data_IF_931651083795
#
_entry.id   IF_931651083795
#
_cell.length_a   1.000
_cell.length_b   1.000
_cell.length_c   1.000
_cell.angle_alpha   90.00
_cell.angle_beta   90.00
_cell.angle_gamma   90.00
#
_symmetry.space_group_name_H-M   'P 1'
#
loop_
_entity.id
_entity.type
_entity.pdbx_description
1 polymer ?
#
# COMPACT_ATOMS: atom_id res chain seq x y z
N UNK A 1 -9.90 -31.90 2.78
CA UNK A 1 -10.13 -30.54 2.61
C UNK A 1 -11.87 -29.92 2.61
N UNK A 2 -12.62 -31.05 3.63
CA UNK A 2 -14.22 -30.19 3.99
C UNK A 2 -13.82 -30.31 5.56
N UNK A 3 -12.82 -29.93 6.66
CA UNK A 3 -12.73 -30.05 7.74
C UNK A 3 -13.15 -28.43 7.94
N UNK A 4 -13.77 -27.91 9.41
CA UNK A 4 -14.29 -26.21 9.93
C UNK A 4 -13.26 -25.85 9.48
N UNK A 5 -11.85 -25.74 9.79
CA UNK A 5 -10.43 -24.98 9.57
C UNK A 5 -10.35 -24.77 7.92
N UNK A 6 -10.42 -25.18 7.10
CA UNK A 6 -10.40 -25.73 6.04
C UNK A 6 -10.76 -23.90 5.16
N UNK A 7 -9.53 -23.16 4.44
CA UNK A 7 -10.13 -22.19 3.57
C UNK A 7 -11.06 -22.34 2.47
N UNK A 8 -12.30 -21.81 2.40
CA UNK A 8 -13.34 -22.49 0.89
C UNK A 8 -12.54 -22.24 -0.38
N UNK A 9 -11.70 -20.81 -0.69
CA UNK A 9 -11.00 -20.01 -1.51
C UNK A 9 -9.91 -21.33 -2.05
N UNK A 10 -9.21 -22.47 -1.47
CA UNK A 10 -8.89 -23.21 -2.01
C UNK A 10 -9.30 -23.88 -3.19
N UNK A 11 -10.48 -23.70 -3.00
CA UNK A 11 -11.52 -24.83 -4.17
C UNK A 11 -11.23 -23.91 -5.36
N UNK A 12 -11.03 -23.09 -5.67
CA UNK A 12 -10.56 -21.98 -7.08
C UNK A 12 -9.46 -22.81 -7.79
N UNK A 13 -8.79 -23.39 -6.92
CA UNK A 13 -7.43 -24.21 -7.73
C UNK A 13 -7.90 -25.59 -8.54
N UNK A 14 -9.34 -26.00 -8.33
CA UNK A 14 -9.65 -26.84 -8.78
C UNK A 14 -9.19 -28.51 -8.71
N UNK A 15 -8.74 -29.09 -9.84
CA UNK A 15 -7.61 -30.42 -10.10
C UNK A 15 -6.28 -29.96 -9.17
N UNK A 16 -5.71 -28.60 -8.83
CA UNK A 16 -4.72 -28.79 -8.28
C UNK A 16 -5.03 -28.07 -6.73
N UNK A 17 -6.48 -28.54 -6.46
CA UNK A 17 -6.65 -27.81 -4.19
C UNK A 17 -5.61 -28.92 -4.30
N UNK A 18 -5.18 -28.78 -3.15
CA UNK A 18 -4.54 -29.61 -2.29
C UNK A 18 -5.30 -30.98 -1.26
N UNK A 19 -5.39 -31.84 -1.45
CA UNK A 19 -5.98 -33.39 -0.18
C UNK A 19 -5.99 -32.67 0.99
N UNK A 20 -5.00 -32.07 1.67
CA UNK A 20 -4.84 -31.61 2.84
C UNK A 20 -3.50 -30.67 3.39
N UNK A 21 -3.98 -30.17 4.69
CA UNK A 21 -3.05 -28.84 5.14
C UNK A 21 -2.36 -29.15 6.45
N UNK A 22 -0.86 -29.28 6.04
CA UNK A 22 -0.48 -29.16 7.83
C UNK A 22 -0.27 -27.68 8.30
N UNK A 23 -1.37 -27.35 9.48
CA UNK A 23 -1.02 -26.47 10.19
C UNK A 23 -0.54 -26.08 11.33
N UNK A 24 -0.11 -25.31 11.63
CA UNK A 24 0.28 -24.84 13.60
C UNK A 24 -0.15 -23.31 13.34
N UNK A 25 -0.43 -23.53 15.02
CA UNK A 25 -0.54 -22.48 15.25
C UNK A 25 -2.25 -22.04 16.14
N UNK A 26 -2.44 -21.24 17.00
CA UNK A 26 -3.93 -21.59 17.49
C UNK A 26 -5.14 -21.23 16.83
N UNK A 27 -4.93 -20.24 15.76
CA UNK A 27 -6.12 -19.16 15.28
C UNK A 27 -6.43 -20.31 14.12
N UNK A 28 -7.71 -19.90 13.87
CA UNK A 28 -8.47 -21.03 12.47
C UNK A 28 -8.00 -20.37 11.38
N UNK A 29 -7.28 -21.10 10.29
CA UNK A 29 -7.10 -21.06 9.08
C UNK A 29 -7.84 -20.34 8.29
N UNK A 30 -9.42 -20.68 8.48
CA UNK A 30 -9.89 -20.80 7.44
C UNK A 30 -10.83 -19.19 7.65
N UNK A 31 -10.88 -18.52 9.04
CA UNK A 31 -11.03 -17.11 9.52
C UNK A 31 -9.50 -16.06 8.90
N UNK A 32 -8.57 -17.10 9.47
CA UNK A 32 -7.52 -15.92 9.03
C UNK A 32 -7.30 -15.58 7.56
N UNK A 33 -7.65 -16.02 6.87
CA UNK A 33 -7.69 -15.72 5.10
C UNK A 33 -9.00 -15.51 4.29
N UNK A 34 -10.02 -14.95 5.42
CA UNK A 34 -10.90 -14.70 4.84
C UNK A 34 -10.66 -13.01 3.94
N UNK A 35 -9.70 -12.23 4.80
CA UNK A 35 -9.49 -10.92 5.11
C UNK A 35 -8.07 -11.07 4.82
N UNK A 36 -7.75 -11.27 3.70
CA UNK A 36 -5.98 -11.33 3.48
C UNK A 36 -5.32 -11.03 2.09
N UNK A 37 -4.26 -10.42 2.46
CA UNK A 37 -3.52 -10.13 1.35
C UNK A 37 -2.10 -10.63 1.09
N UNK A 38 -1.64 -10.97 -0.16
CA UNK A 38 -0.49 -11.65 0.15
C UNK A 38 0.43 -10.66 -0.33
N UNK A 39 1.91 -10.28 0.33
CA UNK A 39 2.65 -9.61 0.33
C UNK A 39 4.08 -10.54 -0.18
N UNK A 40 4.29 -10.53 -1.19
CA UNK A 40 5.88 -11.03 -1.83
C UNK A 40 6.63 -10.64 -2.67
N UNK A 41 7.91 -10.91 -3.07
CA UNK A 41 8.96 -10.68 -4.04
C UNK A 41 10.09 -11.17 -3.69
N UNK A 42 11.51 -10.46 -4.10
CA UNK A 42 12.43 -11.41 -4.12
C UNK A 42 13.26 -11.21 -3.15
N UNK A 43 13.80 -12.60 -3.09
CA UNK A 43 14.86 -12.81 -1.87
C UNK A 43 15.70 -12.47 -1.62
N UNK A 44 16.78 -11.33 -2.52
CA UNK A 44 17.38 -10.71 -2.21
C UNK A 44 16.63 -9.22 -2.85
N UNK A 45 16.05 -8.75 -1.33
CA UNK A 45 15.49 -7.24 -1.86
C UNK A 45 16.49 -6.29 -1.43
N UNK A 46 16.08 -5.32 -2.07
CA UNK A 46 17.03 -3.74 -1.92
C UNK A 46 16.39 -3.31 -0.39
N UNK A 47 17.02 -2.94 -0.01
CA UNK A 47 15.83 -1.56 1.45
C UNK A 47 15.18 -0.97 1.41
N UNK A 48 14.98 -0.59 -0.09
CA UNK A 48 14.07 0.20 -0.67
C UNK A 48 12.11 -0.91 -0.58
N UNK A 49 12.61 -1.98 -1.04
CA UNK A 49 11.51 -3.14 -0.94
C UNK A 49 11.69 -3.22 0.25
N UNK A 50 12.57 -4.00 1.23
CA UNK A 50 12.48 -4.16 2.48
C UNK A 50 11.27 -3.12 3.56
N UNK A 51 11.93 -2.01 3.52
CA UNK A 51 10.99 -1.11 4.37
C UNK A 51 9.79 -0.90 3.35
N UNK A 52 9.59 -0.70 2.34
CA UNK A 52 8.31 -0.43 1.83
C UNK A 52 7.34 -1.54 2.02
N UNK A 53 7.77 -2.84 2.10
CA UNK A 53 7.15 -4.02 2.58
C UNK A 53 6.80 -4.16 4.03
N UNK A 54 7.67 -3.55 4.79
CA UNK A 54 7.48 -3.18 6.08
C UNK A 54 6.22 -2.44 6.68
N UNK A 55 6.28 -0.96 6.13
CA UNK A 55 4.95 -0.16 6.56
C UNK A 55 3.57 -0.29 5.54
N UNK A 56 4.06 -1.45 4.62
CA UNK A 56 2.75 -1.49 3.70
C UNK A 56 2.03 -2.66 4.93
N UNK A 57 2.84 -4.09 4.90
CA UNK A 57 2.16 -4.71 5.52
C UNK A 57 1.88 -4.87 7.32
N UNK A 58 2.35 -3.54 7.87
CA UNK A 58 2.09 -3.22 9.11
C UNK A 58 0.84 -1.79 9.16
N UNK A 59 0.59 -1.47 7.83
CA UNK A 59 -0.78 -0.42 8.10
C UNK A 59 -1.41 -1.73 7.45
N UNK A 60 -1.87 -3.17 6.66
CA UNK A 60 -2.88 -3.78 6.30
C UNK A 60 -2.85 -4.49 7.46
N UNK A 61 -1.63 -4.96 8.61
CA UNK A 61 -2.64 -5.52 9.82
C UNK A 61 -2.88 -5.00 10.71
N UNK A 62 -2.53 -3.56 10.61
CA UNK A 62 -4.03 -2.87 11.20
C UNK A 62 -5.05 -1.94 11.11
N UNK A 63 -5.16 -1.99 9.53
CA UNK A 63 -6.48 -2.72 9.08
C UNK A 63 -7.61 -3.75 8.79
N UNK A 64 -7.14 -4.74 9.66
CA UNK A 64 -7.57 -6.01 10.25
C UNK A 64 -7.34 -6.86 8.96
N UNK A 65 -6.38 -6.55 8.35
CA UNK A 65 -6.26 -7.66 6.72
C UNK A 65 -4.90 -8.56 7.66
N UNK A 66 -5.12 -10.33 7.36
CA UNK A 66 -3.94 -10.66 7.82
C UNK A 66 -2.99 -10.77 6.22
N UNK A 67 -1.92 -10.25 6.48
CA UNK A 67 -0.66 -10.61 6.14
C UNK A 67 -0.54 -11.85 5.47
N UNK A 68 -0.37 -12.55 4.27
CA UNK A 68 0.22 -14.26 3.78
C UNK A 68 1.54 -13.87 2.72
N UNK A 69 2.02 -14.90 3.41
CA UNK A 69 3.51 -15.16 2.49
C UNK A 69 4.38 -16.11 2.65
N UNK A 70 4.81 -16.24 1.99
CA UNK A 70 5.93 -17.57 1.62
C UNK A 70 7.16 -17.87 2.86
N UNK A 71 7.44 -17.18 3.98
CA UNK A 71 8.46 -17.24 4.75
C UNK A 71 9.94 -17.65 4.01
N UNK A 72 10.03 -16.69 3.26
CA UNK A 72 11.45 -17.20 2.63
C UNK A 72 12.01 -15.64 2.76
N UNK A 73 13.56 -15.41 2.50
CA UNK A 73 14.48 -14.29 3.04
C UNK A 73 13.60 -12.98 1.98
N UNK A 74 14.03 -11.51 2.64
CA UNK A 74 13.84 -10.51 1.45
C UNK A 74 12.19 -10.15 1.89
N UNK A 75 11.31 -10.09 1.26
CA UNK A 75 10.23 -9.69 0.49
C UNK A 75 9.80 -10.39 2.07
N UNK A 76 9.42 -11.53 1.62
CA UNK A 76 7.89 -12.44 2.59
C UNK A 76 8.68 -12.10 4.06
N UNK A 77 9.69 -12.29 4.17
CA UNK A 77 10.32 -11.87 5.84
C UNK A 77 10.26 -10.51 6.59
N UNK A 78 10.25 -9.61 5.41
CA UNK A 78 9.88 -7.98 5.60
C UNK A 78 8.09 -8.56 5.75
N UNK A 79 7.49 -8.83 5.08
CA UNK A 79 6.00 -8.28 5.18
C UNK A 79 5.05 -9.43 6.67
N UNK A 80 6.10 -10.74 7.51
CA UNK A 80 5.78 -11.24 8.09
C UNK A 80 6.38 -10.23 9.29
N UNK A 81 7.53 -9.53 9.39
CA UNK A 81 7.93 -8.78 10.48
C UNK A 81 6.85 -7.23 10.37
N UNK A 82 6.60 -6.66 9.43
CA UNK A 82 6.03 -5.70 9.38
C UNK A 82 4.21 -5.97 9.84
N UNK A 83 4.01 -7.51 9.48
CA UNK A 83 2.81 -7.64 10.16
C UNK A 83 2.63 -7.60 11.80
N UNK A 84 3.57 -8.48 12.15
CA UNK A 84 4.03 -8.68 13.69
C UNK A 84 4.43 -7.32 14.60
N UNK A 85 4.47 -6.52 13.92
CA UNK A 85 4.71 -5.51 14.75
C UNK A 85 3.56 -4.29 15.44
N UNK A 86 2.56 -5.47 14.93
CA UNK A 86 1.39 -4.55 15.29
C UNK A 86 0.62 -5.50 15.56
N UNK A 87 -0.83 -5.53 16.00
CA UNK A 87 -1.74 -6.67 16.81
C UNK A 87 -2.24 -7.52 16.04
N UNK A 88 -1.96 -7.54 14.17
CA UNK A 88 -3.04 -8.14 13.25
C UNK A 88 -2.25 -9.43 12.77
N UNK A 89 -2.58 -10.45 12.07
CA UNK A 89 -2.04 -11.67 11.99
C UNK A 89 -1.23 -11.84 10.51
N UNK A 90 -0.46 -13.45 10.99
CA UNK A 90 0.51 -13.11 9.53
C UNK A 90 -0.05 -14.73 9.29
N UNK A 91 0.27 -15.15 7.91
CA UNK A 91 0.06 -16.56 7.75
C UNK A 91 1.31 -16.72 6.97
N UNK A 92 2.07 -18.06 7.23
CA UNK A 92 3.63 -18.28 6.08
C UNK A 92 3.47 -19.69 5.72
N UNK A 93 3.00 -19.60 4.62
CA UNK A 93 2.84 -21.01 3.62
C UNK A 93 4.26 -21.19 3.15
N UNK A 94 4.94 -22.85 3.74
CA UNK A 94 5.80 -23.19 3.43
C UNK A 94 6.09 -23.85 2.36
N UNK A 95 7.07 -24.26 1.79
CA UNK A 95 7.41 -25.32 0.98
C UNK A 95 7.85 -26.50 1.86
N UNK A 96 8.02 -26.90 2.88
CA UNK A 96 8.62 -28.01 3.35
C UNK A 96 7.85 -28.42 4.54
N UNK A 97 8.24 -29.46 5.34
CA UNK A 97 7.39 -29.99 6.54
C UNK A 97 7.63 -28.58 7.34
N UNK A 98 6.22 -28.82 8.27
CA UNK A 98 6.25 -27.96 9.58
C UNK A 98 7.40 -27.94 10.66
N UNK A 99 7.42 -29.23 10.77
CA UNK A 99 8.82 -29.84 11.55
C UNK A 99 10.07 -29.13 11.48
N UNK A 100 9.93 -28.52 10.32
CA UNK A 100 11.58 -28.29 10.02
C UNK A 100 11.68 -26.44 8.98
N UNK A 101 11.18 -25.67 9.72
CA UNK A 101 10.78 -24.50 9.24
C UNK A 101 11.66 -24.33 8.20
N UNK A 102 11.93 -23.70 7.17
CA UNK A 102 12.76 -23.21 6.15
C UNK A 102 12.62 -21.94 6.03
N UNK A 103 13.61 -21.02 5.96
CA UNK A 103 15.09 -20.96 5.92
C UNK A 103 15.39 -21.22 7.48
N UNK A 104 16.30 -21.35 7.42
CA UNK A 104 16.57 -21.70 9.29
C UNK A 104 17.03 -20.06 9.95
N UNK A 105 17.72 -19.45 9.13
CA UNK A 105 17.81 -17.52 9.56
C UNK A 105 16.77 -17.13 9.73
N UNK A 106 15.55 -17.48 9.50
CA UNK A 106 14.00 -16.83 9.81
C UNK A 106 13.22 -17.88 10.97
N UNK A 107 14.39 -19.19 11.73
CA UNK A 107 13.28 -19.85 12.48
C UNK A 107 12.64 -18.91 13.63
N UNK A 108 13.34 -17.54 14.05
CA UNK A 108 12.35 -17.15 15.07
C UNK A 108 11.26 -16.14 14.58
N UNK A 109 11.41 -15.75 13.21
CA UNK A 109 10.49 -15.18 13.14
C UNK A 109 9.14 -15.97 12.21
N UNK A 110 8.95 -17.05 12.28
CA UNK A 110 8.67 -18.27 11.74
C UNK A 110 7.77 -18.85 13.50
N UNK A 111 8.56 -19.02 14.34
CA UNK A 111 8.18 -19.21 15.48
C UNK A 111 7.31 -18.18 16.27
N UNK A 112 7.52 -16.61 15.38
CA UNK A 112 6.67 -15.52 16.08
C UNK A 112 5.21 -15.87 15.04
N UNK A 113 5.15 -15.63 13.87
CA UNK A 113 4.16 -16.19 12.77
C UNK A 113 3.23 -17.32 13.50
N UNK A 114 3.72 -18.15 14.09
CA UNK A 114 3.00 -19.28 14.57
C UNK A 114 2.33 -19.00 15.83
N UNK A 115 2.94 -18.14 16.58
CA UNK A 115 2.35 -17.37 17.93
C UNK A 115 0.95 -16.51 17.87
N UNK A 116 0.92 -15.63 16.74
CA UNK A 116 0.17 -14.47 16.22
C UNK A 116 -0.66 -14.98 14.83
N UNK A 117 -0.57 -15.93 13.92
CA UNK A 117 -1.55 -16.57 12.90
C UNK A 117 -1.23 -17.87 13.09
N UNK A 118 -0.55 -17.98 11.37
CA UNK A 118 -0.09 -19.54 11.48
C UNK A 118 0.65 -20.11 10.46
N UNK A 119 1.68 -21.15 10.24
CA UNK A 119 1.94 -22.20 9.46
C UNK A 119 1.61 -23.00 9.16
N UNK A 120 1.53 -23.05 7.32
CA UNK A 120 0.91 -23.35 6.38
C UNK A 120 1.90 -24.54 5.99
N UNK A 121 1.74 -25.83 5.77
CA UNK A 121 1.99 -26.73 4.62
C UNK A 121 1.10 -27.68 3.43
N UNK A 122 1.35 -28.21 2.39
CA UNK A 122 1.05 -28.56 1.57
C UNK A 122 1.26 -30.13 1.60
N UNK A 123 3.42 -30.34 2.44
CA UNK A 123 4.08 -31.33 2.44
C UNK A 123 4.14 -31.98 4.17
N UNK A 124 3.86 -32.98 3.81
CA UNK A 124 4.44 -33.67 5.29
C UNK A 124 5.53 -33.22 6.10
N UNK A 125 5.33 -33.53 7.52
CA UNK A 125 6.59 -33.39 8.26
C UNK A 125 7.51 -34.51 7.90
N UNK A 126 8.90 -34.34 7.53
CA UNK A 126 9.80 -34.47 7.42
C UNK A 126 10.43 -34.18 6.06
N UNK A 127 9.29 -33.57 5.33
CA UNK A 127 9.67 -33.13 3.68
C UNK A 127 10.67 -32.13 3.71
N UNK A 128 11.74 -32.21 3.06
CA UNK A 128 12.31 -31.38 2.25
C UNK A 128 11.90 -30.39 1.52
N UNK A 129 12.28 -29.06 1.68
CA UNK A 129 12.13 -28.18 0.85
C UNK A 129 12.77 -28.34 -0.54
N UNK A 130 12.51 -27.94 -1.88
CA UNK A 130 13.24 -27.86 -3.39
C UNK A 130 12.40 -26.98 -4.32
N UNK A 131 12.97 -26.62 -5.49
CA UNK A 131 12.70 -25.42 -6.29
C UNK A 131 11.41 -26.00 -6.73
N UNK A 132 11.07 -27.09 -7.18
CA UNK A 132 9.80 -27.82 -7.40
C UNK A 132 8.47 -27.06 -6.28
N UNK A 133 9.02 -27.54 -5.00
CA UNK A 133 7.81 -27.48 -3.85
C UNK A 133 7.78 -25.35 -3.79
N UNK A 134 9.01 -25.30 -4.20
CA UNK A 134 8.20 -23.54 -3.49
C UNK A 134 7.46 -23.21 -4.58
N UNK A 135 7.59 -23.51 -6.05
CA UNK A 135 6.58 -23.41 -7.14
C UNK A 135 5.23 -23.88 -6.85
N UNK A 136 5.48 -24.80 -6.24
CA UNK A 136 3.99 -25.65 -6.07
C UNK A 136 3.24 -24.91 -4.94
N UNK A 137 4.06 -25.04 -3.87
CA UNK A 137 3.49 -23.61 -2.77
C UNK A 137 2.96 -22.33 -2.76
N UNK A 138 3.15 -21.69 -4.29
CA UNK A 138 3.30 -20.30 -4.33
C UNK A 138 1.68 -20.00 -4.88
N UNK A 139 0.89 -21.39 -5.49
CA UNK A 139 -0.48 -21.37 -5.91
C UNK A 139 -1.79 -21.45 -4.54
N UNK A 140 -0.92 -21.83 -3.77
CA UNK A 140 -1.67 -21.95 -2.40
C UNK A 140 -1.69 -20.24 -1.62
N UNK A 141 -0.50 -19.63 -1.58
CA UNK A 141 -0.49 -18.40 -1.20
C UNK A 141 -1.46 -17.28 -2.55
N UNK A 142 -1.41 -17.63 -3.46
CA UNK A 142 -2.81 -16.99 -4.41
C UNK A 142 -3.72 -17.27 -3.88
N UNK A 143 -4.30 -18.19 -3.73
CA UNK A 143 -5.90 -18.93 -3.27
C UNK A 143 -5.91 -18.79 -1.72
N UNK A 144 -5.15 -18.71 -1.10
CA UNK A 144 -5.53 -18.20 0.20
C UNK A 144 -5.87 -16.30 0.42
N UNK A 145 -5.35 -15.55 -0.63
CA UNK A 145 -5.29 -14.26 -0.58
C UNK A 145 -6.69 -13.66 -1.35
N UNK A 146 -6.97 -12.58 -1.05
CA UNK A 146 -8.09 -11.90 -1.89
C UNK A 146 -7.53 -11.40 -2.81
N UNK A 147 -6.07 -10.99 -2.58
CA UNK A 147 -5.13 -10.10 -3.64
C UNK A 147 -3.83 -10.64 -3.59
N UNK A 148 -2.78 -9.88 -4.15
CA UNK A 148 -1.58 -10.80 -4.10
C UNK A 148 -0.81 -8.71 -4.59
N UNK A 149 0.60 -8.69 -3.53
CA UNK A 149 1.27 -7.76 -4.12
C UNK A 149 2.39 -8.16 -4.35
N UNK A 150 2.92 -7.82 -5.47
CA UNK A 150 4.41 -8.00 -5.40
C UNK A 150 5.19 -7.08 -5.55
N UNK A 151 5.94 -6.69 -4.18
CA UNK A 151 6.76 -5.58 -3.47
C UNK A 151 7.79 -5.36 -4.55
N UNK A 152 9.04 -6.61 -4.76
CA UNK A 152 9.98 -6.40 -5.69
C UNK A 152 10.09 -7.67 -6.50
N UNK A 153 10.78 -7.71 -7.95
CA UNK A 153 10.88 -8.90 -8.16
C UNK A 153 11.56 -8.38 -9.59
N UNK A 154 12.52 -9.08 -9.87
CA UNK A 154 13.39 -9.59 -10.28
C UNK A 154 13.10 -10.01 -12.17
N UNK A 155 12.82 -10.37 -12.85
CA UNK A 155 12.72 -10.64 -14.14
C UNK A 155 12.02 -12.28 -14.37
N UNK A 156 12.87 -12.86 -13.70
CA UNK A 156 13.00 -14.33 -13.07
C UNK A 156 12.41 -14.73 -12.09
N UNK A 157 11.87 -14.00 -11.15
CA UNK A 157 12.08 -14.30 -10.11
C UNK A 157 10.46 -14.76 -9.30
N UNK A 158 10.38 -15.86 -8.85
CA UNK A 158 9.53 -16.94 -8.46
C UNK A 158 7.92 -15.96 -7.89
N UNK A 159 8.52 -14.98 -7.32
CA UNK A 159 6.44 -14.25 -7.24
C UNK A 159 6.07 -13.88 -8.52
N UNK A 160 6.88 -13.50 -9.56
CA UNK A 160 6.40 -13.58 -10.87
C UNK A 160 4.98 -14.69 -11.25
N UNK A 161 5.24 -16.05 -10.58
CA UNK A 161 4.72 -16.86 -10.75
C UNK A 161 3.34 -17.01 -9.84
N UNK A 162 3.77 -16.38 -8.50
CA UNK A 162 2.36 -16.28 -7.54
C UNK A 162 1.95 -15.03 -8.32
N UNK A 163 1.62 -14.36 -8.73
CA UNK A 163 1.72 -13.54 -9.33
C UNK A 163 0.27 -13.67 -10.62
N UNK A 164 0.83 -14.77 -11.18
CA UNK A 164 0.04 -15.34 -12.60
C UNK A 164 -0.24 -16.49 -12.07
N UNK A 165 -0.61 -17.17 -10.98
CA UNK A 165 -1.63 -17.77 -10.04
C UNK A 165 -2.85 -16.93 -9.83
N UNK A 166 -2.26 -15.75 -9.11
CA UNK A 166 -3.86 -14.55 -8.52
C UNK A 166 -3.89 -14.00 -9.60
N UNK A 167 -3.81 -14.09 -10.76
CA UNK A 167 -4.17 -13.20 -12.07
C UNK A 167 -5.07 -14.39 -12.72
N UNK A 168 -4.56 -16.21 -12.68
CA UNK A 168 -5.38 -17.07 -13.24
C UNK A 168 -6.56 -17.22 -12.46
N UNK A 169 -6.75 -17.33 -11.17
CA UNK A 169 -7.64 -17.04 -10.21
C UNK A 169 -8.72 -16.11 -10.09
N UNK A 170 -8.70 -14.98 -11.02
CA UNK A 170 -8.89 -13.93 -11.13
C UNK A 170 -9.18 -12.74 -9.99
N UNK A 171 -8.14 -12.55 -9.38
CA UNK A 171 -8.08 -12.50 -8.26
C UNK A 171 -6.93 -11.18 -8.44
N UNK A 172 -7.33 -9.95 -8.06
CA UNK A 172 -6.17 -8.93 -8.00
C UNK A 172 -4.73 -9.24 -8.16
N UNK A 173 -4.22 -7.95 -8.51
CA UNK A 173 -2.71 -8.06 -8.59
C UNK A 173 -2.14 -6.67 -8.37
N UNK A 174 -1.53 -5.98 -7.76
CA UNK A 174 -0.62 -4.93 -7.33
C UNK A 174 0.78 -4.96 -7.38
N UNK A 175 1.53 -4.28 -7.97
CA UNK A 175 2.57 -4.13 -7.67
C UNK A 175 3.19 -3.08 -7.47
N UNK A 176 4.44 -2.94 -6.73
CA UNK A 176 5.32 -1.39 -6.13
C UNK A 176 5.83 -1.15 -7.35
N UNK A 177 5.79 0.01 -7.58
CA UNK A 177 6.53 0.82 -8.04
C UNK A 177 8.16 0.80 -7.75
N UNK A 178 9.01 0.85 -8.79
CA UNK A 178 10.70 0.77 -8.15
C UNK A 178 11.61 1.56 -9.36
N UNK A 179 12.66 2.38 -9.20
CA UNK A 179 13.84 2.87 -9.62
C UNK A 179 14.01 1.97 -11.28
N UNK A 180 13.69 2.70 -12.45
CA UNK A 180 13.79 1.48 -13.80
C UNK A 180 15.52 1.62 -13.62
N UNK A 181 16.23 1.93 -13.25
CA UNK A 181 17.63 1.58 -13.22
C UNK A 181 18.13 0.39 -12.21
N UNK A 182 16.57 -0.31 -11.65
CA UNK A 182 16.76 -1.49 -9.89
C UNK A 182 16.76 -2.57 -10.77
N UNK A 183 17.50 -3.71 -11.05
CA UNK A 183 17.07 -5.27 -11.45
C UNK A 183 15.87 -5.80 -10.76
N UNK A 184 15.44 -5.24 -9.63
CA UNK A 184 14.94 -5.86 -8.77
C UNK A 184 13.54 -5.40 -8.96
N UNK A 185 13.32 -4.39 -9.89
CA UNK A 185 12.07 -4.02 -9.88
C UNK A 185 11.86 -4.46 -11.44
N UNK A 186 12.32 -4.87 -12.48
CA UNK A 186 12.38 -5.51 -13.70
C UNK A 186 11.16 -5.97 -13.65
N UNK A 187 10.47 -7.07 -12.72
CA UNK A 187 9.56 -7.87 -12.76
C UNK A 187 7.89 -7.40 -12.32
N UNK A 188 8.05 -6.12 -11.35
CA UNK A 188 7.25 -5.42 -11.41
C UNK A 188 6.81 -4.68 -12.54
N UNK A 189 7.89 -4.08 -13.22
CA UNK A 189 7.27 -2.93 -13.93
C UNK A 189 6.97 -3.94 -15.29
N UNK A 190 7.42 -5.00 -15.54
CA UNK A 190 6.68 -6.12 -16.40
C UNK A 190 5.04 -6.32 -16.07
N UNK A 191 5.01 -6.67 -14.77
CA UNK A 191 3.87 -6.55 -14.75
C UNK A 191 2.51 -5.81 -14.91
N UNK A 192 3.30 -4.45 -14.63
CA UNK A 192 2.37 -3.08 -14.32
C UNK A 192 2.33 -2.71 -16.66
N UNK A 193 3.39 -3.63 -17.17
CA UNK A 193 2.89 -2.97 -18.78
C UNK A 193 2.31 -3.89 -19.41
N UNK A 194 2.28 -5.62 -18.64
CA UNK A 194 1.56 -6.09 -19.68
C UNK A 194 -0.34 -5.75 -18.89
N UNK A 195 -0.40 -5.20 -18.24
CA UNK A 195 -1.44 -4.82 -17.78
C UNK A 195 -2.30 -5.92 -16.74
N UNK A 196 -1.21 -6.90 -16.25
CA UNK A 196 -1.09 -8.19 -15.40
C UNK A 196 -1.68 -7.42 -13.83
N UNK A 197 -0.67 -6.65 -13.44
CA UNK A 197 -0.78 -5.80 -11.75
C UNK A 197 -1.30 -4.44 -11.93
N UNK A 198 -2.03 -3.82 -11.39
CA UNK A 198 -1.95 -2.19 -11.12
C UNK A 198 -0.95 -1.91 -9.71
N UNK A 199 -0.36 -0.74 -10.65
CA UNK A 199 0.63 0.26 -9.54
C UNK A 199 -0.21 0.42 -8.25
N UNK A 200 0.54 -0.32 -7.01
CA UNK A 200 0.53 0.45 -5.82
C UNK A 200 1.30 0.54 -5.08
N UNK A 201 0.88 1.48 -3.98
CA UNK A 201 2.40 3.12 -3.60
C UNK A 201 1.95 2.71 -2.16
N UNK A 202 0.77 2.36 -1.72
CA UNK A 202 0.61 2.07 -0.34
C UNK A 202 0.02 0.89 0.11
N UNK A 203 -0.51 0.95 1.72
CA UNK A 203 -1.62 -0.31 2.10
C UNK A 203 -2.75 0.50 1.41
N UNK A 204 -3.09 1.82 1.61
CA UNK A 204 -4.65 2.15 1.00
C UNK A 204 -4.83 1.71 -0.46
N UNK A 205 -4.10 1.88 -1.04
CA UNK A 205 -4.33 1.66 -2.72
C UNK A 205 -4.27 0.14 -2.72
N UNK A 206 -3.57 -0.44 -1.76
CA UNK A 206 -4.60 -1.99 -1.42
C UNK A 206 -5.59 -2.84 -1.41
N UNK A 207 -5.96 -1.83 -0.41
CA UNK A 207 -6.97 -1.95 -0.08
C UNK A 207 -8.57 -2.00 -0.84
N UNK A 208 -7.90 -1.12 -1.72
CA UNK A 208 -8.62 -0.51 -2.28
C UNK A 208 -8.74 -1.58 -3.48
N UNK A 209 -7.82 -2.11 -3.82
CA UNK A 209 -7.98 -3.34 -5.29
C UNK A 209 -8.36 -4.34 -4.73
N UNK A 210 -8.23 -4.69 -3.00
CA UNK A 210 -8.84 -6.07 -2.74
C UNK A 210 -10.23 -5.91 -2.00
N UNK A 211 -10.50 -4.51 -1.51
CA UNK A 211 -11.63 -4.38 -0.82
C UNK A 211 -13.35 -4.78 -0.93
N UNK A 212 -13.91 -4.99 -0.41
CA UNK A 212 -15.30 -4.63 -1.15
C UNK A 212 -16.06 -3.58 -2.30
N UNK A 213 -16.72 -3.66 -2.76
CA UNK A 213 -17.15 -2.60 -3.37
C UNK A 213 -17.67 -1.46 -2.68
N UNK A 214 -16.98 -0.53 -2.41
CA UNK A 214 -17.21 0.58 -1.97
C UNK A 214 -15.92 0.94 -0.85
N UNK A 215 -15.56 -0.05 -0.59
CA UNK A 215 -13.67 0.14 0.50
C UNK A 215 -13.28 1.08 -0.37
N UNK A 216 -13.23 1.88 -0.73
CA UNK A 216 -12.03 3.19 -1.68
C UNK A 216 -11.00 3.45 -0.20
N UNK A 217 -9.82 3.86 -1.42
CA UNK A 217 -8.86 4.56 -0.69
C UNK A 217 -9.22 5.83 -0.34
N UNK A 218 -8.90 6.12 0.81
CA UNK A 218 -9.26 7.68 1.15
C UNK A 218 -8.62 8.99 -0.41
N UNK A 219 -9.39 9.74 -0.77
CA UNK A 219 -8.77 10.67 -1.68
C UNK A 219 -7.22 11.14 -1.30
N UNK A 220 -6.58 10.66 -2.12
CA UNK A 220 -5.13 11.42 -1.66
C UNK A 220 -5.72 13.21 -1.75
N UNK A 221 -5.34 14.05 -0.79
CA UNK A 221 -5.51 15.05 -0.81
C UNK A 221 -4.41 15.63 -1.58
N UNK A 222 -4.73 15.65 -2.53
CA UNK A 222 -3.67 16.71 -3.25
C UNK A 222 -3.11 18.13 -2.62
N UNK A 223 -2.35 18.46 -2.13
CA UNK A 223 -1.82 19.42 -1.73
C UNK A 223 -2.45 20.66 -2.59
N UNK A 224 -3.38 21.63 -1.52
CA UNK A 224 -4.08 22.66 -2.52
C UNK A 224 -2.84 23.85 -2.75
N UNK A 225 -2.28 24.23 -3.71
CA UNK A 225 -1.36 25.02 -3.52
C UNK A 225 -2.18 26.53 -3.70
N UNK A 226 -1.36 27.27 -2.55
CA UNK A 226 -2.16 28.98 -2.75
C UNK A 226 -2.73 29.09 -3.30
N UNK A 227 -3.98 29.24 -3.34
CA UNK A 227 -4.54 30.23 -4.60
C UNK A 227 -5.37 28.80 -5.52
N UNK A 228 -5.33 26.97 -5.51
CA UNK A 228 -6.67 26.57 -6.03
C UNK A 228 -7.53 27.14 -5.87
N UNK A 229 -8.59 26.77 -6.91
CA UNK A 229 -10.03 27.41 -6.86
C UNK A 229 -10.02 29.08 -6.88
N UNK A 230 -9.21 29.69 -6.90
CA UNK A 230 -9.32 30.49 -7.84
C UNK A 230 -9.54 31.41 -8.96
N UNK A 231 -10.45 32.33 -9.22
CA UNK A 231 -10.56 32.69 -10.29
C UNK A 231 -9.46 32.92 -11.32
N UNK A 232 -9.31 33.03 -12.83
CA UNK A 232 -8.07 32.90 -13.16
C UNK A 232 -6.84 34.39 -13.02
N UNK A 233 -7.76 35.48 -12.70
CA UNK A 233 -7.57 36.97 -12.40
C UNK A 233 -6.65 36.95 -11.43
N UNK A 234 -7.57 36.51 -9.96
CA UNK A 234 -7.20 36.42 -8.88
C UNK A 234 -5.68 35.72 -8.68
N UNK A 235 -5.45 34.36 -9.53
CA UNK A 235 -4.29 33.82 -9.41
C UNK A 235 -3.27 34.59 -9.87
N UNK A 236 -3.50 35.19 -10.96
CA UNK A 236 -2.06 36.01 -11.64
C UNK A 236 -1.92 37.12 -10.84
N UNK A 237 -2.95 37.61 -10.39
CA UNK A 237 -2.68 38.79 -8.84
C UNK A 237 -1.68 37.86 -8.01
N UNK A 238 -2.13 37.22 -7.57
CA UNK A 238 -0.91 36.05 -6.54
C UNK A 238 0.20 36.30 -7.15
N UNK A 239 0.23 35.71 -8.04
CA UNK A 239 1.54 35.29 -8.76
C UNK A 239 2.26 36.69 -8.80
N UNK A 240 1.82 37.86 -9.08
CA UNK A 240 2.46 38.73 -9.31
C UNK A 240 2.25 39.85 -8.20
N UNK A 241 2.05 39.44 -7.01
CA UNK A 241 2.44 39.72 -5.46
C UNK A 241 3.72 39.50 -5.06
N UNK A 242 4.91 40.47 -4.79
CA UNK A 242 5.99 40.28 -4.60
C UNK A 242 5.70 38.87 -3.12
N UNK A 243 6.75 37.97 -3.26
CA UNK A 243 6.91 37.02 -2.33
C UNK A 243 7.37 37.85 -0.50
N UNK A 244 8.47 39.00 -0.93
CA UNK A 244 9.10 39.30 0.20
C UNK A 244 8.66 41.05 -0.15
N UNK A 245 8.10 41.96 0.87
CA UNK A 245 7.56 43.57 0.42
C UNK A 245 6.43 43.52 0.25
N UNK A 246 5.82 44.92 -0.40
CA UNK A 246 4.66 45.44 -0.83
C UNK A 246 4.62 45.74 -2.07
N UNK A 247 4.00 45.49 -2.78
CA UNK A 247 3.45 46.37 -4.43
C UNK A 247 2.28 47.02 -4.09
N UNK A 248 2.29 48.13 -5.04
CA UNK A 248 1.19 49.15 -5.36
C UNK A 248 0.32 48.50 -6.55
N UNK A 249 -1.59 48.84 -6.46
CA UNK A 249 -1.97 48.25 -7.44
C UNK A 249 -1.34 48.32 -8.82
N UNK A 250 -0.88 49.34 -9.20
CA UNK A 250 -0.32 50.03 -10.65
C UNK A 250 1.50 49.31 -10.89
N UNK A 251 1.79 48.88 -9.49
CA UNK A 251 3.04 48.07 -10.05
C UNK A 251 2.58 46.51 -10.33
N UNK A 252 1.56 46.17 -9.81
CA UNK A 252 1.01 44.70 -10.16
C UNK A 252 0.35 43.88 -11.69
N UNK A 253 0.38 45.48 -12.60
CA UNK A 253 -1.07 45.22 -13.87
C UNK A 253 0.17 45.07 -14.76
N UNK A 254 1.26 45.39 -14.85
CA UNK A 254 2.09 44.40 -15.67
C UNK A 254 2.71 42.98 -15.44
N UNK A 255 3.22 42.54 -13.97
CA UNK A 255 4.01 41.33 -14.20
C UNK A 255 2.20 40.45 -13.98
N UNK A 256 1.28 40.83 -13.60
CA UNK A 256 -0.11 40.11 -13.78
C UNK A 256 -1.00 40.11 -14.98
N UNK A 257 -0.56 41.07 -15.85
CA UNK A 257 -0.95 41.02 -17.25
C UNK A 257 -2.30 40.95 -16.71
N UNK A 258 -2.80 42.51 -16.51
CA UNK A 258 -4.24 42.65 -16.37
C UNK A 258 -4.48 43.87 -16.06
N UNK A 259 -5.85 44.70 -16.72
CA UNK A 259 -5.90 45.84 -16.04
C UNK A 259 -6.19 46.18 -14.58
N UNK A 260 -5.82 47.97 -14.09
CA UNK A 260 -6.24 48.13 -13.27
C UNK A 260 -6.98 47.69 -12.19
N UNK A 261 -8.35 47.90 -12.70
CA UNK A 261 -10.02 47.33 -12.44
C UNK A 261 -9.68 46.07 -11.88
N UNK A 262 -9.28 44.60 -13.14
CA UNK A 262 -8.78 43.82 -12.93
C UNK A 262 -8.15 43.40 -11.71
N UNK A 263 -6.92 44.04 -11.34
CA UNK A 263 -6.06 43.66 -10.15
C UNK A 263 -6.17 43.63 -9.11
N UNK A 264 -7.25 44.70 -9.05
CA UNK A 264 -7.83 45.72 -7.57
C UNK A 264 -9.25 44.32 -7.33
N UNK A 265 -9.61 44.19 -8.43
CA UNK A 265 -10.86 42.89 -7.98
C UNK A 265 -9.94 41.88 -7.70
N UNK A 266 -8.71 41.14 -7.82
CA UNK A 266 -7.99 40.04 -7.70
C UNK A 266 -7.48 40.33 -6.14
N UNK A 267 -6.77 41.43 -5.75
CA UNK A 267 -6.46 42.31 -4.33
C UNK A 267 -7.16 41.60 -3.77
N UNK A 268 -9.02 42.21 -3.68
CA UNK A 268 -9.88 42.06 -2.94
C UNK A 268 -10.27 40.64 -2.59
N UNK A 269 -10.40 40.08 -3.62
CA UNK A 269 -10.55 38.82 -3.60
C UNK A 269 -9.64 37.53 -2.61
N UNK A 270 -8.26 38.21 -2.96
CA UNK A 270 -7.21 37.69 -2.32
C UNK A 270 -7.04 37.84 -0.74
N UNK A 271 -7.63 39.62 -0.49
CA UNK A 271 -8.08 39.77 0.96
C UNK A 271 -8.92 38.88 1.62
N UNK A 272 -9.98 38.94 0.96
CA UNK A 272 -11.13 38.42 1.65
C UNK A 272 -10.65 36.89 1.54
N UNK A 273 -9.71 35.80 1.13
CA UNK A 273 -9.44 34.27 1.04
C UNK A 273 -8.06 34.61 1.83
N UNK A 274 -7.35 35.61 2.44
CA UNK A 274 -6.35 36.05 3.62
C UNK A 274 -5.49 35.71 2.72
N UNK A 275 -5.08 35.90 1.30
CA UNK A 275 -3.50 35.42 1.06
C UNK A 275 -2.75 36.88 0.78
N UNK A 276 -3.62 37.82 0.54
CA UNK A 276 -2.73 39.12 1.23
C UNK A 276 -3.44 40.18 1.74
N UNK A 277 -2.80 41.60 2.22
CA UNK A 277 -3.30 42.14 3.09
C UNK A 277 -2.63 43.73 2.78
N UNK A 278 -3.50 44.52 3.05
CA UNK A 278 -3.29 46.04 2.28
C UNK A 278 -2.75 46.75 3.69
N UNK A 279 -1.26 47.25 3.56
CA UNK A 279 -1.11 48.57 4.43
C UNK A 279 -0.47 49.64 3.68
N UNK A 280 -0.44 50.52 4.39
CA UNK A 280 0.06 51.56 3.98
C UNK A 280 -0.39 52.33 2.18
N UNK A 281 -1.39 51.73 1.86
CA UNK A 281 -1.82 52.16 0.54
C UNK A 281 -0.95 51.15 -0.68
N UNK A 282 -0.34 49.85 -0.09
CA UNK A 282 0.26 48.39 -0.67
C UNK A 282 0.18 46.86 0.02
N UNK A 283 0.12 46.66 -1.07
CA UNK A 283 -0.34 44.91 -1.00
C UNK A 283 0.48 44.19 -0.46
N UNK A 284 0.85 43.42 0.50
CA UNK A 284 2.53 42.14 0.46
C UNK A 284 1.08 41.01 0.76
N UNK A 285 2.02 39.94 0.29
CA UNK A 285 1.34 38.44 0.39
C UNK A 285 1.13 38.24 1.65
N UNK A 286 -0.32 37.63 2.72
CA UNK A 286 -0.37 37.11 3.67
C UNK A 286 0.61 36.19 4.25
N UNK A 287 1.11 35.89 5.67
CA UNK A 287 1.52 35.15 6.14
C UNK A 287 0.88 33.46 6.43
N UNK A 288 -0.31 33.67 6.25
CA UNK A 288 -1.68 32.56 6.62
C UNK A 288 -1.40 31.77 5.35
N UNK A 289 -1.44 32.34 3.94
CA UNK A 289 -1.21 31.51 2.79
C UNK A 289 0.33 30.96 2.89
N UNK A 290 1.08 30.97 3.68
CA UNK A 290 2.06 29.87 3.84
C UNK A 290 2.27 28.72 4.76
N UNK A 291 1.22 28.71 5.68
CA UNK A 291 1.03 27.77 7.40
C UNK A 291 -0.29 27.12 6.64
N UNK A 292 -1.13 27.44 5.76
CA UNK A 292 -1.97 26.22 5.37
C UNK A 292 -1.71 25.38 4.46
N UNK A 293 -0.38 25.37 3.91
CA UNK A 293 0.19 24.12 3.20
C UNK A 293 1.16 23.32 4.61
N UNK A 294 1.18 23.07 5.95
CA UNK A 294 2.19 22.74 6.32
C UNK A 294 0.88 21.97 7.98
N UNK A 295 0.34 22.97 8.06
CA UNK A 295 -0.69 22.88 9.37
C UNK A 295 -2.12 21.61 9.39
N UNK A 296 -1.96 21.05 8.08
CA UNK A 296 -2.99 20.01 8.14
C UNK A 296 -2.68 18.71 7.92
N UNK A 297 -1.56 18.75 7.72
CA UNK A 297 -0.96 17.35 8.28
C UNK A 297 -1.07 16.79 9.63
N UNK A 298 -1.72 17.21 10.41
CA UNK A 298 -1.72 16.80 11.83
C UNK A 298 -3.01 17.00 12.37
N UNK A 299 -3.97 17.04 11.63
CA UNK A 299 -5.40 16.43 12.03
C UNK A 299 -6.65 15.61 11.67
N UNK A 300 -5.77 14.63 10.85
CA UNK A 300 -7.06 13.52 11.13
C UNK A 300 -7.38 12.79 12.42
N UNK A 301 -8.64 13.50 13.08
CA UNK A 301 -8.84 12.62 13.93
C UNK A 301 -9.80 11.34 13.63
N UNK A 302 -9.46 10.16 14.25
CA UNK A 302 -10.44 9.11 14.01
C UNK A 302 -11.72 9.68 14.24
N UNK A 303 -12.57 8.83 13.20
CA UNK A 303 -14.13 9.11 13.07
C UNK A 303 -13.84 8.09 14.25
N UNK A 304 -15.39 7.98 15.36
CA UNK A 304 -15.65 7.12 16.27
C UNK A 304 -16.72 6.19 15.61
N UNK A 305 -16.46 4.55 16.22
CA UNK A 305 -17.11 3.82 15.72
C UNK A 305 -18.51 3.55 15.88
N UNK A 306 -19.28 2.85 15.12
CA UNK A 306 -20.83 3.53 15.53
C UNK A 306 -21.33 2.73 16.55
N UNK A 307 -22.62 2.94 17.11
CA UNK A 307 -22.73 2.19 18.81
C UNK A 307 -22.99 1.01 18.20
N UNK A 308 -23.10 0.08 19.49
CA UNK A 308 -23.52 -1.30 19.30
C UNK A 308 -25.22 -1.42 19.95
N UNK A 309 -25.35 -2.17 18.72
CA UNK A 309 -27.35 -2.24 18.77
C UNK A 309 -26.73 -3.69 19.38
N UNK A 310 -27.66 -3.62 20.42
CA UNK A 310 -28.11 -5.05 21.84
C UNK A 310 -28.63 -6.27 21.06
#
# INVERSE_FOLDING_TARGET
>A
PEGPGWPVSLADLGAAMPACLWVRGAADLAALVTRSVAVIGARACTHYGEHVTVEMAASLAQAGWTVVSGGAYGIDAAAHRGALATEGSTVAVLAGGLDRPYPAGNARLLAAVERQGALVSEVPPGAVPSRTRFLQRNRLIAAMSTGTVVVEAAWRSGAINTAGHAAGLLRPVGAVPGPVTSAASAGCHKLLRDGTAVCVTDAAEVLELVGATGELAPERAVPTAAGDGMVPEARRVLDALPVRGSATVEALTRPAGLAVGDVRAGLGSLEIAGYAVQEGGRWRRSNRGAHDGQDRTERARPVPAPPHAG
#
